data_IF_599153023139
#
_entry.id   IF_599153023139
#
_cell.length_a   1.000
_cell.length_b   1.000
_cell.length_c   1.000
_cell.angle_alpha   90.00
_cell.angle_beta   90.00
_cell.angle_gamma   90.00
#
_symmetry.space_group_name_H-M   'P 1'
#
loop_
_entity.id
_entity.type
_entity.pdbx_description
1 polymer ?
#
# COMPACT_ATOMS: atom_id res chain seq x y z
N UNK A 1 19.65 29.16 -13.93
CA UNK A 1 20.17 29.60 -11.89
C UNK A 1 18.80 28.66 -11.57
N UNK A 2 18.72 27.80 -11.00
CA UNK A 2 17.61 27.36 -10.07
C UNK A 2 17.17 28.27 -8.83
N UNK A 3 15.80 28.51 -8.94
CA UNK A 3 15.15 29.43 -7.70
C UNK A 3 15.54 28.44 -6.32
N UNK A 4 15.42 29.07 -6.16
CA UNK A 4 15.45 28.53 -4.08
C UNK A 4 14.37 27.64 -3.83
N UNK A 5 13.23 27.79 -4.03
CA UNK A 5 12.38 27.14 -4.32
C UNK A 5 12.04 25.82 -4.82
N UNK A 6 12.40 25.89 -6.03
CA UNK A 6 13.06 24.25 -6.70
C UNK A 6 13.94 23.77 -5.72
N UNK A 7 14.89 24.35 -5.31
CA UNK A 7 16.22 23.95 -4.28
C UNK A 7 15.37 22.81 -2.95
N UNK A 8 14.43 24.04 -2.64
CA UNK A 8 13.61 23.33 -1.44
C UNK A 8 12.88 22.04 -1.69
N UNK A 9 11.84 22.25 -2.78
CA UNK A 9 11.82 21.09 -2.88
C UNK A 9 12.20 20.12 -3.78
N UNK A 10 13.23 19.97 -4.05
CA UNK A 10 14.08 19.02 -4.23
C UNK A 10 14.87 18.30 -3.54
N UNK A 11 15.25 19.03 -2.46
CA UNK A 11 15.49 18.24 -1.29
C UNK A 11 14.95 18.00 -0.29
N UNK A 12 13.31 18.34 -0.07
CA UNK A 12 11.92 17.48 0.34
C UNK A 12 12.06 16.46 -0.45
N UNK A 13 12.16 16.06 -1.80
CA UNK A 13 11.90 14.81 -2.62
C UNK A 13 13.26 14.09 -2.28
N UNK A 14 14.11 14.54 -2.21
CA UNK A 14 15.15 13.54 -2.06
C UNK A 14 15.17 13.35 -0.18
N UNK A 15 14.52 13.88 0.44
CA UNK A 15 14.56 13.05 2.21
C UNK A 15 14.09 11.86 2.19
N UNK A 16 12.49 12.10 0.95
CA UNK A 16 11.78 10.93 0.37
C UNK A 16 12.37 9.72 0.38
N UNK A 17 12.83 9.00 1.31
CA UNK A 17 13.43 7.65 0.80
C UNK A 17 12.44 6.62 0.71
N UNK A 18 11.48 6.46 -0.26
CA UNK A 18 10.52 5.49 -0.61
C UNK A 18 11.14 4.19 -0.89
N UNK A 19 11.24 3.21 0.18
CA UNK A 19 11.78 1.87 0.56
C UNK A 19 11.04 1.03 -0.72
N UNK A 20 12.21 0.47 -1.69
CA UNK A 20 11.44 -0.52 -2.69
C UNK A 20 11.10 -1.71 -2.01
N UNK A 21 9.95 -1.93 -1.95
CA UNK A 21 9.52 -3.30 -1.08
C UNK A 21 9.31 -4.45 -2.25
N UNK A 22 9.77 -5.59 -1.58
CA UNK A 22 9.63 -6.65 -2.41
C UNK A 22 9.07 -8.07 -1.41
N UNK A 23 7.62 -8.05 -1.28
CA UNK A 23 7.32 -9.04 -0.54
C UNK A 23 6.82 -10.55 -1.49
N UNK A 24 7.30 -10.30 -2.20
CA UNK A 24 7.26 -11.91 -2.98
C UNK A 24 7.55 -13.10 -1.98
N UNK A 25 7.21 -14.11 -2.10
CA UNK A 25 7.03 -15.58 -0.99
C UNK A 25 6.79 -15.45 0.50
N UNK A 26 6.34 -13.94 0.33
CA UNK A 26 5.67 -14.05 1.97
C UNK A 26 4.21 -14.32 1.68
N UNK A 27 3.20 -14.82 3.17
CA UNK A 27 2.20 -15.74 3.57
C UNK A 27 1.48 -13.67 2.94
N UNK A 28 0.68 -14.11 2.21
CA UNK A 28 -0.36 -13.01 1.40
C UNK A 28 -0.74 -11.71 2.50
N UNK A 29 -0.93 -12.54 4.10
CA UNK A 29 -1.67 -11.24 4.99
C UNK A 29 -0.37 -10.45 5.22
N UNK A 30 1.03 -11.11 5.20
CA UNK A 30 2.27 -10.29 5.22
C UNK A 30 2.40 -9.45 4.41
N UNK A 31 1.82 -9.83 2.80
CA UNK A 31 2.29 -9.08 1.81
C UNK A 31 1.36 -7.71 2.14
N UNK A 32 0.40 -7.94 2.54
CA UNK A 32 -0.95 -6.59 2.51
C UNK A 32 -0.24 -5.85 3.76
N UNK A 33 -0.20 -6.00 5.22
CA UNK A 33 0.27 -5.75 6.09
C UNK A 33 1.19 -4.63 5.79
N UNK A 34 2.48 -4.90 5.31
CA UNK A 34 3.86 -4.30 4.81
C UNK A 34 3.41 -3.51 3.56
N UNK A 35 2.59 -4.18 2.47
CA UNK A 35 2.51 -2.89 1.40
C UNK A 35 1.16 -1.67 1.96
N UNK A 36 0.36 -2.07 2.82
CA UNK A 36 -0.31 -0.87 3.72
C UNK A 36 0.57 -0.05 4.50
N UNK A 37 1.91 -0.40 5.20
CA UNK A 37 2.52 0.53 5.88
C UNK A 37 3.29 1.15 5.39
N UNK A 38 3.92 0.86 4.13
CA UNK A 38 4.47 1.72 3.18
C UNK A 38 3.44 2.61 2.34
N UNK A 39 2.70 2.12 1.84
CA UNK A 39 1.87 3.25 1.59
C UNK A 39 0.96 4.40 2.45
N UNK A 40 1.74 4.21 3.97
CA UNK A 40 0.88 5.07 4.72
C UNK A 40 -0.86 5.17 4.82
N UNK A 41 -1.16 4.04 4.67
CA UNK A 41 -2.33 3.26 5.08
C UNK A 41 -3.65 2.79 6.03
N UNK A 42 -4.13 3.51 6.91
CA UNK A 42 -4.52 3.14 8.24
C UNK A 42 -5.04 1.88 7.79
N UNK A 43 -5.63 0.97 8.66
CA UNK A 43 -6.23 -0.08 8.37
C UNK A 43 -7.80 -0.01 8.12
N UNK A 44 -8.35 1.12 8.39
CA UNK A 44 -9.71 1.55 7.91
C UNK A 44 -9.55 2.79 6.65
N UNK A 45 -8.76 2.92 6.29
CA UNK A 45 -9.03 3.27 4.69
C UNK A 45 -8.96 2.20 3.73
N UNK A 46 -7.71 1.36 4.26
CA UNK A 46 -7.58 0.14 3.39
C UNK A 46 -8.69 -0.66 3.55
N UNK A 47 -9.78 -1.06 4.69
CA UNK A 47 -11.20 -1.72 4.99
C UNK A 47 -12.13 -1.01 3.67
N UNK A 48 -12.07 0.20 3.40
CA UNK A 48 -12.77 0.69 2.76
C UNK A 48 -12.79 0.54 1.12
N UNK A 49 -11.70 1.08 0.64
CA UNK A 49 -11.04 0.81 -0.75
C UNK A 49 -11.32 -1.07 -1.22
N UNK A 50 -10.82 -1.79 -0.13
CA UNK A 50 -10.86 -3.35 -0.62
C UNK A 50 -12.21 -3.68 -0.51
N UNK A 51 -12.91 -2.88 0.21
CA UNK A 51 -14.64 -3.81 0.55
C UNK A 51 -14.31 -4.69 1.64
N UNK A 52 -13.40 -4.93 2.39
CA UNK A 52 -12.93 -5.84 3.09
C UNK A 52 -13.73 -5.27 4.68
N UNK A 53 -14.51 -6.09 5.71
CA UNK A 53 -14.30 -5.33 6.86
C UNK A 53 -13.43 -5.31 7.87
N UNK A 54 -13.07 -4.09 8.22
CA UNK A 54 -11.52 -3.82 9.47
C UNK A 54 -11.08 -4.93 10.58
N UNK A 55 -12.02 -5.55 11.14
CA UNK A 55 -11.86 -6.60 11.48
C UNK A 55 -11.15 -8.09 11.16
N UNK A 56 -11.73 -8.11 9.74
CA UNK A 56 -11.50 -9.03 8.74
C UNK A 56 -10.41 -9.19 8.46
N UNK A 57 -9.58 -7.75 7.84
CA UNK A 57 -8.84 -7.19 7.02
C UNK A 57 -7.44 -7.52 8.29
N UNK A 58 -7.78 -7.33 9.52
CA UNK A 58 -6.93 -7.21 11.09
C UNK A 58 -6.77 -9.22 10.92
N UNK A 59 -7.69 -9.93 10.93
CA UNK A 59 -7.26 -11.50 10.70
C UNK A 59 -7.14 -11.72 9.86
N UNK A 60 -6.77 -11.41 8.34
CA UNK A 60 -5.92 -11.66 7.94
C UNK A 60 -4.13 -11.27 7.69
N UNK A 61 -4.34 -10.49 7.80
CA UNK A 61 -2.88 -9.17 8.34
C UNK A 61 -2.25 -10.11 9.64
N UNK A 62 -2.75 -10.58 9.98
CA UNK A 62 -2.60 -11.29 11.40
C UNK A 62 -1.82 -12.72 10.75
N UNK A 63 -2.80 -13.16 10.06
CA UNK A 63 -2.61 -14.56 9.36
C UNK A 63 -3.64 -15.91 10.37
N UNK A 64 -4.62 -15.15 11.26
CA UNK A 64 -5.90 -15.88 11.60
C UNK A 64 -6.22 -16.25 11.04
N UNK A 65 -7.22 -15.61 9.62
CA UNK A 65 -7.81 -15.49 8.48
C UNK A 65 -7.41 -15.90 7.61
N UNK A 66 -7.99 -16.70 6.39
CA UNK A 66 -7.58 -16.94 4.80
C UNK A 66 -8.44 -15.83 4.37
N UNK A 67 -7.46 -14.89 2.97
CA UNK A 67 -8.12 -14.13 2.53
C UNK A 67 -9.37 -14.92 1.62
N UNK A 68 -10.98 -14.58 1.70
CA UNK A 68 -12.07 -14.77 1.03
C UNK A 68 -11.99 -14.72 -0.34
N UNK A 69 -12.36 -15.72 -1.12
CA UNK A 69 -12.53 -15.87 -2.42
C UNK A 69 -13.03 -14.87 -2.88
N UNK A 70 -14.00 -13.47 -2.88
CA UNK A 70 -14.30 -12.86 -3.39
C UNK A 70 -14.13 -11.55 -2.85
N UNK A 71 -12.55 -11.43 -2.02
CA UNK A 71 -12.00 -10.49 -2.04
C UNK A 71 -10.27 -10.70 -3.24
N UNK A 72 -10.25 -12.02 -3.57
CA UNK A 72 -8.71 -12.12 -3.84
C UNK A 72 -8.39 -11.02 -5.09
N UNK A 73 -9.42 -10.67 -5.95
CA UNK A 73 -9.40 -9.76 -6.92
C UNK A 73 -8.76 -8.53 -6.90
N UNK A 74 -9.57 -7.96 -5.51
CA UNK A 74 -9.38 -6.52 -5.12
C UNK A 74 -7.92 -6.73 -4.51
N UNK A 75 -7.38 -7.73 -3.92
CA UNK A 75 -6.34 -7.75 -2.80
C UNK A 75 -4.98 -7.83 -3.80
N UNK A 76 -5.58 -8.71 -5.17
CA UNK A 76 -4.17 -8.83 -6.22
C UNK A 76 -4.38 -7.74 -6.78
N UNK A 77 -5.53 -6.58 -7.03
CA UNK A 77 -5.12 -5.23 -7.68
C UNK A 77 -4.38 -4.50 -6.70
N UNK A 78 -4.80 -4.24 -5.57
CA UNK A 78 -4.30 -3.87 -4.50
C UNK A 78 -2.60 -4.34 -4.08
N UNK A 79 -2.43 -5.04 -4.59
CA UNK A 79 -0.59 -5.55 -4.50
C UNK A 79 0.14 -5.35 -5.62
N UNK A 80 -0.10 -5.35 -6.74
CA UNK A 80 0.36 -5.61 -7.91
C UNK A 80 0.14 -4.20 -8.71
N UNK A 81 -0.89 -4.05 -9.04
CA UNK A 81 -1.99 -2.75 -10.04
C UNK A 81 -1.77 -1.58 -9.28
N UNK A 82 -1.46 -1.30 -8.04
CA UNK A 82 -1.94 0.16 -7.35
C UNK A 82 -1.00 0.71 -6.39
N UNK A 83 -0.59 1.97 -7.53
CA UNK A 83 0.41 3.19 -6.31
C UNK A 83 -0.38 3.72 -5.29
N UNK A 84 0.41 3.90 -4.07
CA UNK A 84 -0.25 4.65 -3.05
C UNK A 84 0.97 5.42 -2.32
N UNK A 85 0.93 6.37 -1.80
CA UNK A 85 1.50 7.35 -1.12
C UNK A 85 1.17 8.27 -0.28
N UNK A 86 1.77 8.35 0.81
CA UNK A 86 0.90 8.59 2.28
C UNK A 86 -0.39 8.85 2.25
N UNK A 87 -0.63 7.23 2.48
CA UNK A 87 -2.28 7.51 2.38
C UNK A 87 -2.97 7.76 0.92
N UNK A 88 -2.77 8.05 -0.05
CA UNK A 88 -3.39 8.79 -1.37
C UNK A 88 -3.13 7.54 -2.24
N UNK A 89 -4.30 7.74 -3.03
CA UNK A 89 -4.18 7.12 -4.64
C UNK A 89 -3.29 7.51 -5.58
N UNK A 90 -2.33 7.21 -6.33
CA UNK A 90 -1.39 7.80 -7.19
C UNK A 90 -2.20 7.50 -8.55
N UNK A 91 -1.64 6.05 -8.85
CA UNK A 91 -1.84 5.61 -10.11
C UNK A 91 -1.95 4.20 -9.82
N UNK A 92 -2.77 3.67 -10.96
CA UNK A 92 -2.81 1.87 -11.46
C UNK A 92 -2.05 2.08 -12.70
N UNK A 93 -1.14 1.07 -12.34
CA UNK A 93 -0.10 0.10 -13.04
C UNK A 93 -0.80 -0.76 -14.17
N UNK A 94 -0.76 -0.47 -15.69
CA UNK A 94 -1.11 -1.71 -16.33
C UNK A 94 -0.09 -2.16 -16.55
N UNK A 95 -0.19 -3.56 -16.86
CA UNK A 95 1.08 -4.38 -17.55
C UNK A 95 1.15 -4.46 -18.53
#
# INVERSE_FOLDING_TARGET
MITQEERDSLMRAMEMKHALVFCDGLPIGRQIRIKRAHDSLSLVQASEFLKIPKSTLSEIETGVRKVPRKHEKAINEYLYHMYFADGEFIERWEQ
#
